data_IF_004550055170
#
_entry.id   IF_004550055170
#
_cell.length_a   1.000
_cell.length_b   1.000
_cell.length_c   1.000
_cell.angle_alpha   90.00
_cell.angle_beta   90.00
_cell.angle_gamma   90.00
#
_symmetry.space_group_name_H-M   'P 1'
#
loop_
_entity.id
_entity.type
_entity.pdbx_description
1 polymer ?
#
# COMPACT_ATOMS: atom_id res chain seq x y z
N UNK A 1 -12.00 -21.67 14.44
CA UNK A 1 -12.56 -19.96 13.21
C UNK A 1 -10.86 -19.42 12.99
N UNK A 2 -10.77 -20.23 11.87
CA UNK A 2 -9.48 -19.27 11.39
C UNK A 2 -9.72 -18.59 9.92
N UNK A 3 -10.32 -18.03 9.58
CA UNK A 3 -11.11 -17.31 8.79
C UNK A 3 -10.71 -15.56 8.95
N UNK A 4 -9.60 -15.85 9.18
CA UNK A 4 -8.70 -13.89 9.23
C UNK A 4 -7.08 -13.91 8.93
N UNK A 5 -6.47 -14.79 9.13
CA UNK A 5 -4.96 -14.14 8.71
C UNK A 5 -4.55 -14.45 7.20
N UNK A 6 -4.92 -15.30 6.44
CA UNK A 6 -5.25 -15.14 4.69
C UNK A 6 -5.42 -13.87 3.91
N UNK A 7 -6.31 -12.83 4.19
CA UNK A 7 -6.72 -11.60 3.76
C UNK A 7 -6.04 -10.73 4.42
N UNK A 8 -4.75 -10.94 5.16
CA UNK A 8 -3.71 -9.50 5.32
C UNK A 8 -2.61 -10.02 3.92
N UNK A 9 -2.76 -10.87 3.08
CA UNK A 9 -1.65 -11.05 2.24
C UNK A 9 -1.96 -10.24 0.86
N UNK A 10 -3.61 -9.98 0.44
CA UNK A 10 -3.84 -8.91 -0.29
C UNK A 10 -3.67 -7.83 -0.44
N UNK A 11 -3.14 -7.34 0.95
CA UNK A 11 -3.17 -5.88 1.22
C UNK A 11 -1.77 -5.26 0.57
N UNK A 12 -0.82 -6.12 0.05
CA UNK A 12 0.73 -6.14 -0.56
C UNK A 12 0.21 -6.21 -2.03
N UNK A 13 -0.74 -6.17 -2.20
CA UNK A 13 -0.63 -6.41 -3.91
C UNK A 13 -1.67 -4.76 -4.77
N UNK A 14 -0.69 -4.54 -5.99
CA UNK A 14 -1.73 -3.54 -6.12
C UNK A 14 -3.00 -3.87 -7.04
N UNK A 15 -4.21 -3.05 -6.74
CA UNK A 15 -5.35 -3.12 -7.09
C UNK A 15 -5.30 -2.90 -8.86
N UNK A 16 -4.39 -2.39 -9.22
CA UNK A 16 -4.45 -1.74 -10.77
C UNK A 16 -3.77 -2.76 -11.61
N UNK A 17 -2.52 -3.31 -11.16
CA UNK A 17 -1.75 -3.95 -12.15
C UNK A 17 -1.58 -5.60 -11.42
N UNK A 18 -1.92 -5.65 -10.38
CA UNK A 18 -1.74 -7.13 -9.61
C UNK A 18 -0.43 -7.49 -9.27
N UNK A 19 0.45 -6.38 -9.05
CA UNK A 19 2.04 -6.91 -8.59
C UNK A 19 2.39 -6.53 -7.29
N UNK A 20 3.39 -7.10 -6.31
CA UNK A 20 3.49 -6.89 -5.18
C UNK A 20 3.72 -5.38 -5.13
N UNK A 21 2.95 -4.27 -3.70
CA UNK A 21 3.55 -3.69 -3.14
C UNK A 21 4.62 -3.37 -2.63
N UNK A 22 5.92 -2.63 -2.40
CA UNK A 22 6.90 -2.28 -2.07
C UNK A 22 6.69 -1.66 -0.86
N UNK A 23 6.87 -2.18 0.34
CA UNK A 23 6.75 -1.80 1.84
C UNK A 23 7.96 -1.09 1.96
N UNK A 24 7.95 0.22 2.38
CA UNK A 24 8.89 0.81 2.66
C UNK A 24 8.76 1.25 4.49
N UNK A 25 9.68 1.69 5.49
CA UNK A 25 9.16 1.93 6.77
C UNK A 25 10.26 3.19 7.10
N UNK A 26 10.23 3.96 7.27
CA UNK A 26 10.74 5.35 7.72
C UNK A 26 10.67 5.83 9.22
N UNK A 27 11.92 6.49 9.62
CA UNK A 27 11.28 7.17 10.97
C UNK A 27 9.88 7.98 11.26
N UNK A 28 9.44 8.38 10.61
CA UNK A 28 7.80 9.16 9.97
C UNK A 28 6.84 8.48 10.47
N UNK A 29 6.75 7.07 9.67
CA UNK A 29 5.33 6.63 9.00
C UNK A 29 6.53 5.03 8.10
N UNK A 30 5.22 4.83 7.43
CA UNK A 30 5.03 3.43 6.52
C UNK A 30 4.11 3.84 5.31
N UNK A 31 5.06 3.33 4.26
CA UNK A 31 4.75 3.81 2.60
C UNK A 31 4.69 2.72 2.20
N UNK A 32 3.46 2.38 1.07
CA UNK A 32 3.45 1.12 0.50
C UNK A 32 3.87 1.72 -1.08
N UNK A 33 4.21 0.96 -1.86
CA UNK A 33 4.15 1.78 -3.45
C UNK A 33 4.19 0.79 -4.23
N UNK A 34 3.02 0.88 -5.40
CA UNK A 34 3.41 -0.15 -6.88
C UNK A 34 4.74 0.22 -7.53
N UNK A 35 5.51 -0.46 -7.85
CA UNK A 35 6.38 -0.38 -9.11
C UNK A 35 5.59 0.71 -9.94
N UNK A 36 5.02 0.26 -10.40
CA UNK A 36 4.17 0.93 -11.87
C UNK A 36 3.71 2.40 -11.50
N UNK A 37 3.60 2.46 -10.34
CA UNK A 37 3.16 4.17 -9.66
C UNK A 37 1.75 4.11 -10.13
N UNK A 38 0.68 2.90 -9.89
CA UNK A 38 -0.71 2.85 -10.02
C UNK A 38 -1.41 3.38 -8.99
N UNK A 39 -0.44 2.61 -7.26
CA UNK A 39 -1.26 2.60 -5.87
C UNK A 39 0.00 2.87 -5.44
N UNK A 40 -0.37 4.18 -4.24
CA UNK A 40 0.67 4.42 -3.12
C UNK A 40 -0.37 4.78 -2.21
N UNK A 41 0.46 3.97 -0.89
CA UNK A 41 -0.37 4.30 0.60
C UNK A 41 0.56 4.48 1.55
N UNK A 42 0.33 5.86 2.03
CA UNK A 42 1.33 5.96 3.08
C UNK A 42 0.34 6.54 4.90
N UNK A 43 1.46 5.84 5.88
CA UNK A 43 0.89 6.30 7.24
C UNK A 43 1.91 7.20 7.65
N UNK A 44 1.50 8.05 7.99
CA UNK A 44 2.44 8.91 9.12
C UNK A 44 2.05 8.75 10.98
N UNK A 45 2.07 8.03 11.20
CA UNK A 45 1.71 7.78 12.78
C UNK A 45 2.19 8.79 13.45
N UNK A 46 3.07 9.89 13.58
CA UNK A 46 3.01 10.83 14.37
C UNK A 46 2.23 11.85 14.06
N UNK A 47 1.83 11.95 12.90
CA UNK A 47 0.72 12.86 12.08
C UNK A 47 -0.65 12.74 12.07
N UNK A 48 -0.97 11.13 12.79
CA UNK A 48 -2.27 10.97 12.51
C UNK A 48 -3.22 11.02 11.16
N UNK A 49 -2.03 10.94 10.38
CA UNK A 49 -2.56 11.16 8.79
C UNK A 49 -2.07 9.84 8.29
N UNK A 50 -3.54 9.30 7.16
CA UNK A 50 -3.06 8.53 6.80
C UNK A 50 -3.60 8.70 4.85
N UNK A 51 -2.31 8.40 4.24
CA UNK A 51 -3.34 9.32 2.56
C UNK A 51 -2.86 7.80 1.45
N UNK A 52 -3.95 8.06 0.89
CA UNK A 52 -3.83 6.62 -0.09
C UNK A 52 -4.29 7.58 -1.70
N UNK A 53 -3.06 7.21 -2.40
CA UNK A 53 -2.84 7.75 -3.78
C UNK A 53 -3.25 6.53 -5.07
N UNK A 54 -4.60 6.49 -5.56
CA UNK A 54 -4.31 5.76 -6.68
C UNK A 54 -4.02 6.65 -8.42
N UNK A 55 -2.75 6.63 -8.64
CA UNK A 55 -2.22 6.90 -9.68
C UNK A 55 -3.44 5.88 -10.80
N UNK A 56 -3.53 6.61 -12.17
CA UNK A 56 -4.13 6.07 -12.95
C UNK A 56 -3.03 5.37 -13.90
N UNK A 57 -3.28 4.71 -14.09
CA UNK A 57 -2.06 3.53 -15.18
C UNK A 57 -2.13 4.72 -16.80
N UNK A 58 -1.47 5.27 -17.17
CA UNK A 58 -1.03 6.06 -18.24
C UNK A 58 -0.67 4.87 -19.36
N UNK A 59 -2.13 5.24 -19.98
CA UNK A 59 -2.20 4.37 -21.48
C UNK A 59 -1.17 4.61 -22.65
#
# INVERSE_FOLDING_TARGET
MIKSLLAKLFKDTCPACGEALISSRNSIGWTKTCPQNHYKEESYGVLGVYIVTKGSPRH
#
